data_IF_999922635682
#
_entry.id   IF_999922635682
#
_cell.length_a   1.000
_cell.length_b   1.000
_cell.length_c   1.000
_cell.angle_alpha   90.00
_cell.angle_beta   90.00
_cell.angle_gamma   90.00
#
_symmetry.space_group_name_H-M   'P 1'
#
loop_
_entity.id
_entity.type
_entity.pdbx_description
1 polymer ?
#
# COMPACT_ATOMS: atom_id res chain seq x y z
N UNK A 1 10.75 2.65 -15.54
CA UNK A 1 10.73 3.79 -14.34
C UNK A 1 8.98 4.70 -14.60
N UNK A 2 9.00 5.30 -15.62
CA UNK A 2 7.49 5.45 -16.00
C UNK A 2 6.08 4.37 -15.48
N UNK A 3 6.52 2.93 -15.91
CA UNK A 3 5.58 2.09 -15.47
C UNK A 3 5.24 2.21 -13.25
N UNK A 4 6.23 2.59 -12.73
CA UNK A 4 6.01 2.31 -11.41
C UNK A 4 5.20 3.78 -11.08
N UNK A 5 5.67 5.20 -11.66
CA UNK A 5 4.64 5.89 -11.49
C UNK A 5 3.01 5.71 -11.73
N UNK A 6 3.06 5.02 -12.82
CA UNK A 6 1.40 4.75 -13.22
C UNK A 6 1.15 3.75 -12.12
N UNK A 7 1.92 2.69 -12.01
CA UNK A 7 1.56 1.57 -10.88
C UNK A 7 0.66 2.08 -9.44
N UNK A 8 1.10 3.36 -9.07
CA UNK A 8 0.71 4.36 -7.78
C UNK A 8 0.36 5.75 -8.42
N UNK A 9 -0.31 5.24 -9.19
CA UNK A 9 -1.30 6.84 -9.91
C UNK A 9 -0.54 8.00 -9.71
N UNK A 10 0.82 8.13 -9.99
CA UNK A 10 1.74 9.47 -10.56
C UNK A 10 2.21 9.32 -11.52
N UNK A 11 1.87 9.40 -12.57
CA UNK A 11 1.50 9.19 -13.91
C UNK A 11 1.98 10.53 -14.19
N UNK A 12 0.90 11.64 -13.91
CA UNK A 12 1.23 13.32 -13.91
C UNK A 12 2.72 13.88 -13.64
N UNK A 13 3.54 12.78 -13.23
CA UNK A 13 4.82 13.29 -12.98
C UNK A 13 6.23 12.66 -13.85
N UNK A 14 5.36 12.20 -14.72
CA UNK A 14 6.32 11.48 -15.85
C UNK A 14 7.10 12.62 -16.85
N UNK A 15 6.20 13.53 -17.52
CA UNK A 15 6.72 14.84 -17.90
C UNK A 15 7.74 15.75 -17.45
N UNK A 16 7.83 14.90 -15.71
CA UNK A 16 8.77 15.87 -15.35
C UNK A 16 10.01 15.06 -14.51
N UNK A 17 10.14 14.14 -14.78
CA UNK A 17 11.02 12.97 -14.46
C UNK A 17 12.72 14.12 -14.40
N UNK A 18 12.84 14.57 -15.94
CA UNK A 18 14.34 15.06 -15.68
C UNK A 18 14.69 16.59 -15.36
N UNK A 19 13.55 16.85 -14.69
CA UNK A 19 13.63 18.07 -13.75
C UNK A 19 13.96 17.97 -12.24
N UNK A 20 14.69 18.80 -12.02
CA UNK A 20 15.48 18.99 -10.93
C UNK A 20 14.71 20.14 -9.89
N UNK A 21 13.85 20.09 -9.17
CA UNK A 21 12.78 20.88 -8.38
C UNK A 21 12.97 20.49 -6.58
N UNK A 22 12.41 21.03 -6.21
CA UNK A 22 11.70 20.86 -4.30
C UNK A 22 10.54 20.04 -4.42
N UNK A 23 11.01 18.61 -5.04
CA UNK A 23 9.56 17.77 -4.87
C UNK A 23 9.24 17.36 -3.35
N UNK A 24 9.75 17.46 -2.45
CA UNK A 24 9.19 17.32 -0.95
C UNK A 24 8.20 18.93 -0.79
N UNK A 25 8.29 19.94 -1.49
CA UNK A 25 7.38 20.90 -1.13
C UNK A 25 6.46 20.77 -2.68
N UNK A 26 6.51 20.33 -3.58
CA UNK A 26 5.92 20.38 -4.70
C UNK A 26 4.60 18.91 -4.72
N UNK A 27 5.40 17.99 -4.18
CA UNK A 27 4.06 16.82 -3.60
C UNK A 27 3.85 16.83 -2.13
N UNK A 28 2.52 16.42 -1.81
CA UNK A 28 1.75 16.23 -1.23
C UNK A 28 1.73 15.08 -0.36
N UNK A 29 1.84 14.96 0.93
CA UNK A 29 2.55 13.83 1.81
C UNK A 29 1.61 12.22 1.14
N UNK A 30 0.59 12.18 0.75
CA UNK A 30 -0.21 11.11 0.39
C UNK A 30 0.87 10.78 -1.18
N UNK A 31 1.31 11.71 -2.00
CA UNK A 31 2.11 11.84 -3.20
C UNK A 31 3.38 10.92 -2.78
N UNK A 32 3.66 11.60 -1.89
CA UNK A 32 5.07 11.53 -1.22
C UNK A 32 5.15 9.86 -0.97
N UNK A 33 4.26 9.68 0.19
CA UNK A 33 4.38 8.03 0.15
C UNK A 33 3.89 6.98 -0.85
N UNK A 34 3.09 7.51 -1.73
CA UNK A 34 2.70 6.69 -3.37
C UNK A 34 4.07 6.57 -3.82
N UNK A 35 5.16 7.36 -3.99
CA UNK A 35 6.58 7.61 -4.67
C UNK A 35 7.09 6.52 -3.80
N UNK A 36 7.08 6.11 -2.20
CA UNK A 36 7.92 5.06 -1.66
C UNK A 36 7.60 3.84 -1.94
N UNK A 37 6.09 3.65 -2.90
CA UNK A 37 5.31 2.27 -3.05
C UNK A 37 6.04 2.28 -4.56
N UNK A 38 5.97 3.18 -5.12
CA UNK A 38 7.06 2.80 -6.49
C UNK A 38 8.41 2.78 -6.10
N UNK A 39 8.69 2.96 -5.61
CA UNK A 39 10.10 2.35 -4.82
C UNK A 39 10.41 0.86 -4.79
N UNK A 40 9.58 0.73 -4.17
CA UNK A 40 9.12 -0.92 -3.63
C UNK A 40 8.81 -1.59 -4.50
N UNK A 41 8.20 -1.61 -5.37
CA UNK A 41 7.67 -2.20 -6.91
C UNK A 41 8.70 -2.46 -7.47
N UNK A 42 9.84 -1.14 -8.23
CA UNK A 42 11.29 -0.86 -8.80
C UNK A 42 11.76 -2.23 -7.67
N UNK A 43 12.36 -1.89 -6.53
CA UNK A 43 13.48 -3.24 -5.87
C UNK A 43 13.01 -4.15 -5.50
N UNK A 44 11.63 -4.77 -5.46
CA UNK A 44 10.99 -6.40 -4.74
C UNK A 44 11.87 -6.67 -3.81
N UNK A 45 11.98 -5.93 -2.55
CA UNK A 45 12.69 -6.40 -1.60
C UNK A 45 11.80 -7.58 -0.87
N UNK A 46 12.58 -8.77 -0.28
CA UNK A 46 12.30 -9.79 0.40
C UNK A 46 11.37 -9.27 1.68
N UNK A 47 11.55 -8.69 2.39
CA UNK A 47 11.35 -7.85 3.48
C UNK A 47 10.72 -6.38 3.26
N UNK A 48 9.64 -6.07 3.63
CA UNK A 48 9.12 -4.69 3.62
C UNK A 48 8.59 -4.73 4.89
N UNK A 49 8.91 -3.20 5.53
CA UNK A 49 8.22 -2.53 7.22
C UNK A 49 7.64 -1.44 6.70
N UNK A 50 6.36 -1.49 6.86
CA UNK A 50 5.50 -0.05 7.06
C UNK A 50 5.23 0.35 7.99
N UNK A 51 5.58 1.28 8.41
CA UNK A 51 5.39 2.48 9.92
C UNK A 51 4.44 3.76 9.53
N UNK A 52 2.98 3.66 9.45
CA UNK A 52 2.35 4.21 9.00
C UNK A 52 2.04 4.80 7.59
N UNK A 53 2.66 3.88 6.50
CA UNK A 53 3.09 4.49 5.16
C UNK A 53 1.88 4.88 4.17
N UNK A 54 0.43 4.33 4.95
CA UNK A 54 -1.16 4.49 4.17
C UNK A 54 -1.47 5.44 4.73
N UNK A 55 -1.54 6.17 6.25
CA UNK A 55 -1.98 7.20 6.53
C UNK A 55 -2.62 8.15 6.35
N UNK A 56 -1.57 9.19 5.12
CA UNK A 56 -2.01 10.24 3.98
C UNK A 56 -2.79 9.67 3.00
N UNK A 57 -2.86 8.67 2.73
CA UNK A 57 -3.78 7.88 1.37
C UNK A 57 -4.81 7.79 1.58
N UNK A 58 -5.58 7.99 0.37
CA UNK A 58 -7.47 7.68 0.24
C UNK A 58 -7.36 6.17 0.20
N UNK A 59 -9.04 5.84 0.27
CA UNK A 59 -9.10 4.15 0.40
C UNK A 59 -8.35 3.53 -1.06
N UNK A 60 -9.11 4.22 -2.10
CA UNK A 60 -8.61 3.63 -3.20
C UNK A 60 -6.95 3.63 -3.38
N UNK A 61 -6.38 4.50 -3.29
CA UNK A 61 -4.86 4.94 -3.17
C UNK A 61 -4.27 3.74 -2.37
N UNK A 62 -4.68 3.42 -0.79
CA UNK A 62 -4.75 2.56 -0.12
C UNK A 62 -4.78 1.35 -1.04
N UNK A 63 -5.59 1.12 -1.36
CA UNK A 63 -5.90 -0.21 -1.79
C UNK A 63 -5.05 -0.63 -3.36
N UNK A 64 -5.05 0.23 -4.21
CA UNK A 64 -3.86 0.38 -5.12
C UNK A 64 -2.35 0.03 -4.87
N UNK A 65 -1.88 0.68 -3.94
CA UNK A 65 -0.81 0.62 -3.69
C UNK A 65 0.09 -1.02 -2.61
N UNK A 66 -1.49 -1.34 -1.97
CA UNK A 66 -1.18 -2.58 -0.92
C UNK A 66 -1.48 -4.17 -1.80
N UNK A 67 -2.47 -3.54 -2.69
CA UNK A 67 -2.66 -4.76 -4.19
C UNK A 67 -0.92 -5.58 -4.70
N UNK A 68 -0.47 -4.29 -4.48
CA UNK A 68 1.45 -4.90 -4.92
C UNK A 68 1.95 -6.28 -4.18
N UNK A 69 1.46 -6.47 -3.06
CA UNK A 69 1.54 -7.67 -2.24
C UNK A 69 1.17 -8.94 -2.65
N UNK A 70 -0.09 -8.91 -3.34
CA UNK A 70 -0.62 -9.98 -3.72
C UNK A 70 -0.17 -10.05 -5.31
N UNK A 71 0.39 -9.09 -5.65
CA UNK A 71 0.77 -9.10 -7.15
C UNK A 71 2.50 -9.27 -7.48
N UNK A 72 2.94 -8.19 -7.47
CA UNK A 72 4.68 -7.90 -7.93
C UNK A 72 5.34 -8.43 -6.45
N UNK A 73 4.93 -7.95 -5.66
CA UNK A 73 5.78 -8.42 -4.16
C UNK A 73 5.05 -9.38 -3.63
N UNK A 74 4.63 -10.74 -4.08
CA UNK A 74 3.92 -11.86 -3.61
C UNK A 74 4.80 -12.49 -3.07
N UNK A 75 6.33 -12.17 -3.22
CA UNK A 75 7.30 -13.38 -2.20
C UNK A 75 7.83 -12.34 -1.53
N UNK A 76 7.47 -11.54 -1.16
CA UNK A 76 7.97 -10.04 -0.01
C UNK A 76 6.93 -10.63 1.32
N UNK A 77 7.83 -10.66 1.99
CA UNK A 77 7.33 -10.67 3.95
C UNK A 77 6.99 -9.11 4.36
N UNK A 78 5.47 -8.86 4.69
CA UNK A 78 4.90 -7.63 4.63
C UNK A 78 5.14 -7.34 6.43
N UNK A 79 5.13 -6.61 7.07
CA UNK A 79 4.93 -6.27 8.40
C UNK A 79 4.13 -4.90 8.30
N UNK A 80 3.19 -4.17 8.72
CA UNK A 80 2.69 -2.71 8.39
C UNK A 80 2.13 -2.65 9.91
N UNK A 81 2.38 -1.25 10.58
CA UNK A 81 1.50 -1.12 11.51
C UNK A 81 0.63 0.04 10.34
N UNK A 82 -0.31 0.26 11.47
CA UNK A 82 -1.40 0.99 11.10
C UNK A 82 -2.72 1.23 11.79
N UNK A 83 -3.51 2.38 11.82
CA UNK A 83 -4.92 2.25 12.56
C UNK A 83 -5.84 2.14 11.52
N UNK A 84 -5.60 2.13 10.15
CA UNK A 84 -6.49 1.99 8.90
C UNK A 84 -7.40 0.65 8.92
N UNK A 85 -9.10 0.53 9.03
CA UNK A 85 -9.43 -0.74 8.62
C UNK A 85 -9.20 -0.83 6.93
N UNK A 86 -9.19 -2.20 6.76
CA UNK A 86 -8.95 -2.35 5.34
C UNK A 86 -7.86 -2.83 4.78
N UNK A 87 -6.68 -2.39 5.74
CA UNK A 87 -5.24 -3.56 6.26
C UNK A 87 -5.39 -4.87 6.21
N UNK A 88 -6.26 -4.81 7.08
CA UNK A 88 -6.29 -6.30 7.52
C UNK A 88 -6.75 -7.01 6.67
N UNK A 89 -7.23 -7.15 5.44
CA UNK A 89 -7.65 -7.94 3.79
C UNK A 89 -6.28 -8.48 3.58
N UNK A 90 -4.89 -7.58 3.66
CA UNK A 90 -3.97 -7.54 2.86
C UNK A 90 -2.87 -8.70 4.06
N UNK A 91 -3.07 -8.94 5.17
CA UNK A 91 -2.61 -9.77 5.67
C UNK A 91 -3.21 -10.83 6.55
N UNK A 92 -2.33 -11.97 6.57
CA UNK A 92 -2.72 -13.42 7.57
C UNK A 92 -2.47 -13.57 8.95
N UNK A 93 -1.82 -12.57 9.37
CA UNK A 93 -1.75 -12.50 11.19
C UNK A 93 -2.16 -10.81 11.49
N UNK A 94 -2.97 -11.08 12.72
CA UNK A 94 -2.65 -9.24 12.69
C UNK A 94 -2.61 -9.57 14.41
N UNK A 95 -2.32 -8.40 15.12
CA UNK A 95 -1.74 -8.13 16.23
C UNK A 95 -1.80 -7.53 17.35
N UNK A 96 -3.29 -7.25 17.80
CA UNK A 96 -3.49 -5.76 18.53
C UNK A 96 -2.80 -5.59 19.77
N UNK A 97 -2.28 -4.47 20.01
CA UNK A 97 -1.64 -4.13 21.28
C UNK A 97 -2.43 -3.38 22.12
N UNK A 98 -3.02 -3.38 23.27
CA UNK A 98 -4.48 -3.06 24.14
C UNK A 98 -3.12 -2.48 25.50
N UNK A 99 -3.46 -1.22 25.55
CA UNK A 99 -2.75 -0.19 26.70
C UNK A 99 -3.79 -0.65 27.86
N UNK A 100 -3.48 -1.12 29.04
CA UNK A 100 -3.81 -1.25 30.02
C UNK A 100 -3.71 -0.83 31.00
N UNK A 101 -4.29 -0.85 32.42
CA UNK A 101 -3.71 0.19 33.51
C UNK A 101 -2.28 -1.05 34.05
N UNK A 102 -2.11 -2.02 33.84
CA UNK A 102 -1.10 -2.43 34.34
C UNK A 102 0.59 -2.93 33.17
N UNK A 103 0.08 -1.81 32.27
CA UNK A 103 1.02 -1.89 30.99
C UNK A 103 0.13 -2.22 29.72
N UNK A 104 1.11 -2.58 28.59
CA UNK A 104 0.85 -2.73 27.29
C UNK A 104 0.81 -4.30 27.17
N UNK A 105 -0.29 -5.00 26.67
CA UNK A 105 -0.93 -6.12 26.53
C UNK A 105 -0.98 -6.66 25.27
N UNK A 106 -0.41 -7.56 24.77
CA UNK A 106 -0.41 -8.06 23.60
C UNK A 106 -1.77 -9.28 23.16
N UNK A 107 -2.95 -8.83 22.76
CA UNK A 107 -3.76 -9.78 22.29
C UNK A 107 -3.10 -10.12 20.98
N UNK A 108 -3.34 -11.88 20.77
CA UNK A 108 -3.08 -12.29 19.31
C UNK A 108 -4.19 -12.25 19.68
N UNK A 109 -5.24 -12.24 18.31
CA UNK A 109 -6.36 -13.32 17.81
C UNK A 109 -5.61 -14.08 16.79
N UNK A 110 -6.07 -15.61 17.61
CA UNK A 110 -5.64 -16.51 16.49
C UNK A 110 -6.17 -16.35 14.88
N UNK A 111 -4.99 -16.23 14.19
CA UNK A 111 -5.35 -16.25 13.12
C UNK A 111 -6.41 -17.45 12.54
N UNK A 112 -7.51 -16.69 12.01
CA UNK A 112 -8.38 -18.22 10.77
C UNK A 112 -7.20 -18.48 10.32
N UNK A 113 -7.09 -20.50 10.41
CA UNK A 113 -6.51 -21.24 9.79
C UNK A 113 -5.97 -20.96 8.56
N UNK A 114 -4.66 -20.65 8.45
CA UNK A 114 -3.98 -19.79 7.32
C UNK A 114 -4.48 -20.02 5.51
N UNK A 115 -5.37 -19.17 5.18
CA UNK A 115 -6.16 -19.64 4.45
C UNK A 115 -5.15 -18.75 3.31
N UNK A 116 -5.10 -19.91 2.33
CA UNK A 116 -4.26 -19.57 1.06
C UNK A 116 -4.52 -17.53 1.07
N UNK A 117 -3.68 -17.11 0.59
CA UNK A 117 -3.53 -15.81 0.24
C UNK A 117 -4.55 -15.45 -1.13
N UNK A 118 -5.44 -14.91 -0.41
CA UNK A 118 -6.98 -15.18 -1.22
C UNK A 118 -6.21 -13.81 -2.17
N UNK A 119 -6.61 -14.75 -3.50
CA UNK A 119 -6.26 -13.49 -4.94
C UNK A 119 -7.24 -12.43 -4.68
N UNK A 120 -6.78 -11.08 -4.99
CA UNK A 120 -7.44 -9.54 -5.09
C UNK A 120 -8.85 -10.06 -4.96
N UNK A 121 -9.93 -9.91 -3.94
CA UNK A 121 -11.19 -10.80 -4.52
C UNK A 121 -11.50 -9.56 -6.14
N UNK A 122 -12.71 -10.07 -6.23
CA UNK A 122 -13.19 -9.94 -7.63
C UNK A 122 -13.65 -7.88 -7.35
N UNK A 123 -14.17 -7.80 -6.35
CA UNK A 123 -14.65 -6.62 -5.94
C UNK A 123 -13.57 -5.51 -5.48
N UNK A 124 -12.24 -5.71 -5.41
CA UNK A 124 -11.28 -4.50 -5.16
C UNK A 124 -10.55 -4.93 -6.57
N UNK A 125 -10.61 -5.44 -7.26
CA UNK A 125 -9.90 -5.70 -9.06
C UNK A 125 -10.60 -5.00 -9.41
N UNK A 126 -12.47 -4.78 -9.76
CA UNK A 126 -13.34 -3.76 -10.41
C UNK A 126 -12.97 -2.70 -9.48
N UNK A 127 -12.78 -2.98 -8.09
CA UNK A 127 -12.48 -1.10 -7.91
C UNK A 127 -11.37 -0.34 -8.53
N UNK A 128 -10.33 -0.94 -8.53
CA UNK A 128 -8.68 -0.49 -9.43
C UNK A 128 -9.39 -0.52 -10.26
N UNK A 129 -9.64 -1.63 -11.22
CA UNK A 129 -10.06 -1.63 -12.76
C UNK A 129 -10.90 -0.13 -13.19
N UNK A 130 -12.14 -0.11 -12.45
CA UNK A 130 -13.05 1.21 -12.68
C UNK A 130 -12.39 2.39 -12.30
N UNK A 131 -11.44 2.72 -11.61
CA UNK A 131 -10.44 3.93 -11.27
C UNK A 131 -9.37 3.99 -12.34
N UNK A 132 -8.47 3.02 -12.94
CA UNK A 132 -7.37 3.03 -13.70
C UNK A 132 -8.38 3.72 -15.32
N UNK A 133 -9.72 3.16 -15.20
CA UNK A 133 -10.36 3.35 -16.74
C UNK A 133 -10.67 4.63 -16.63
N UNK A 134 -10.77 5.68 -15.27
CA UNK A 134 -11.53 7.16 -15.13
C UNK A 134 -10.24 7.70 -15.73
N UNK A 135 -8.83 7.33 -15.17
CA UNK A 135 -7.97 8.32 -15.36
C UNK A 135 -7.23 7.99 -16.36
N UNK A 136 -7.82 6.98 -17.54
CA UNK A 136 -7.28 7.02 -18.64
C UNK A 136 -8.00 7.21 -19.89
N UNK A 137 -9.54 8.03 -19.34
CA UNK A 137 -10.43 8.51 -19.90
C UNK A 137 -10.17 10.11 -20.11
N UNK A 138 -9.92 10.43 -21.61
CA UNK A 138 -10.34 11.72 -21.91
C UNK A 138 -11.60 12.11 -21.03
#
# INVERSE_FOLDING_TARGET
>A
MEEALERVNLEMFIPMLDKNARWDKLMSLGQQQRLAFARLYLHRPKWVFLDEATSALDDLNQDVVMSMFTEELSESALLSIGHRAGLEEYHTRKLHLHHTAEGRVLKRNPPPRPEPRKKLGSRVKEKIKKAVAKTTGV
#
